data_IF_094408355341
#
_entry.id   IF_094408355341
#
_cell.length_a   1.000
_cell.length_b   1.000
_cell.length_c   1.000
_cell.angle_alpha   90.00
_cell.angle_beta   90.00
_cell.angle_gamma   90.00
#
_symmetry.space_group_name_H-M   'P 1'
#
loop_
_entity.id
_entity.type
_entity.pdbx_description
1 polymer ?
#
# COMPACT_ATOMS: atom_id res chain seq x y z
N UNK A 1 -6.77 -6.84 -12.85
CA UNK A 1 -8.75 -6.32 -12.86
C UNK A 1 -8.82 -6.06 -13.59
N UNK A 2 -8.16 -6.11 -15.03
CA UNK A 2 -8.42 -5.26 -16.26
C UNK A 2 -9.52 -6.07 -17.05
N UNK A 3 -9.62 -7.44 -17.28
CA UNK A 3 -9.86 -8.30 -18.12
C UNK A 3 -11.52 -8.27 -18.06
N UNK A 4 -12.18 -8.22 -18.78
CA UNK A 4 -13.77 -7.91 -18.71
C UNK A 4 -14.27 -9.67 -18.29
N UNK A 5 -15.15 -9.48 -17.44
CA UNK A 5 -15.96 -10.98 -17.19
C UNK A 5 -16.51 -11.32 -18.67
N UNK A 6 -16.67 -12.78 -19.54
CA UNK A 6 -17.34 -12.79 -20.35
C UNK A 6 -18.71 -13.87 -20.27
N UNK A 7 -19.84 -14.52 -21.01
CA UNK A 7 -20.50 -15.43 -20.28
C UNK A 7 -19.59 -17.08 -20.76
N UNK A 8 -19.78 -17.48 -19.63
CA UNK A 8 -19.38 -18.77 -19.96
C UNK A 8 -17.77 -19.07 -19.24
N UNK A 9 -17.24 -17.65 -18.82
CA UNK A 9 -15.89 -17.80 -18.54
C UNK A 9 -15.59 -18.55 -17.73
N UNK A 10 -14.98 -19.47 -17.15
CA UNK A 10 -14.31 -19.91 -15.73
C UNK A 10 -13.24 -19.51 -15.46
N UNK A 11 -13.22 -19.44 -14.13
CA UNK A 11 -11.63 -18.56 -13.82
C UNK A 11 -11.64 -19.20 -12.31
N UNK A 12 -10.63 -20.19 -12.68
CA UNK A 12 -9.19 -21.00 -11.51
C UNK A 12 -8.26 -19.74 -11.22
N UNK A 13 -8.61 -18.99 -9.73
CA UNK A 13 -7.83 -18.42 -9.50
C UNK A 13 -6.64 -19.12 -8.19
N UNK A 14 -6.88 -20.30 -8.27
CA UNK A 14 -6.01 -20.79 -7.24
C UNK A 14 -5.17 -22.30 -7.71
N UNK A 15 -5.54 -22.38 -8.56
CA UNK A 15 -4.06 -23.32 -9.25
C UNK A 15 -2.75 -22.75 -8.78
N UNK A 16 -1.81 -24.12 -8.75
CA UNK A 16 0.02 -23.65 -8.29
C UNK A 16 1.02 -23.20 -9.31
N UNK A 17 0.04 -22.60 -10.49
CA UNK A 17 0.85 -21.70 -11.65
C UNK A 17 0.69 -20.33 -11.32
N UNK A 18 -1.16 -20.20 -10.96
CA UNK A 18 -1.27 -18.69 -10.31
C UNK A 18 -0.89 -18.24 -8.83
N UNK A 19 -0.61 -19.39 -8.10
CA UNK A 19 0.10 -19.18 -6.65
C UNK A 19 1.52 -19.01 -6.94
N UNK A 20 2.48 -19.73 -7.79
CA UNK A 20 4.01 -19.40 -8.15
C UNK A 20 4.01 -18.01 -8.50
N UNK A 21 3.37 -17.63 -9.54
CA UNK A 21 3.45 -16.40 -10.22
C UNK A 21 3.16 -14.90 -9.34
N UNK A 22 2.10 -15.43 -8.19
CA UNK A 22 1.34 -14.36 -7.37
C UNK A 22 3.30 -14.06 -5.72
N UNK A 23 3.46 -15.55 -5.76
CA UNK A 23 4.37 -15.24 -4.44
C UNK A 23 5.84 -14.32 -5.62
N UNK A 24 6.15 -14.68 -7.04
CA UNK A 24 7.44 -14.21 -7.48
C UNK A 24 6.63 -12.93 -7.82
N UNK A 25 6.30 -12.34 -7.81
CA UNK A 25 5.60 -10.62 -7.85
C UNK A 25 5.72 -9.89 -6.52
N UNK A 26 5.04 -10.79 -5.57
CA UNK A 26 5.50 -10.10 -4.03
C UNK A 26 6.73 -10.53 -4.00
N UNK A 27 8.00 -11.39 -4.16
CA UNK A 27 8.89 -11.57 -3.91
C UNK A 27 9.47 -10.16 -4.67
N UNK A 28 9.58 -10.08 -5.58
CA UNK A 28 10.10 -8.74 -6.67
C UNK A 28 9.41 -7.30 -5.51
N UNK A 29 8.13 -7.04 -5.03
CA UNK A 29 7.69 -6.03 -4.45
C UNK A 29 8.23 -5.69 -3.24
N UNK A 30 8.84 -6.74 -2.68
CA UNK A 30 9.71 -6.62 -1.41
C UNK A 30 10.93 -6.76 -1.34
N UNK A 31 12.05 -6.68 -2.45
CA UNK A 31 13.02 -6.37 -3.05
C UNK A 31 13.63 -4.95 -3.55
N UNK A 32 12.52 -4.20 -3.87
CA UNK A 32 12.53 -3.17 -4.55
C UNK A 32 12.30 -2.10 -3.45
N UNK A 33 11.65 -2.56 -2.07
CA UNK A 33 11.77 -0.84 -0.72
C UNK A 33 12.49 -2.10 0.17
N UNK A 34 12.34 -1.16 1.27
CA UNK A 34 12.77 -1.50 2.67
C UNK A 34 11.86 -1.62 3.39
N UNK A 35 11.10 -3.26 3.92
CA UNK A 35 9.88 -3.25 4.33
C UNK A 35 10.52 -4.11 5.86
N UNK A 36 10.52 -3.66 7.00
CA UNK A 36 10.63 -3.56 8.53
C UNK A 36 9.81 -3.95 9.33
N UNK A 37 8.83 -5.12 8.93
CA UNK A 37 7.95 -5.38 9.67
C UNK A 37 7.46 -5.32 11.04
N UNK A 38 8.72 -5.80 11.84
CA UNK A 38 8.39 -5.48 13.29
C UNK A 38 8.63 -4.15 13.68
N UNK A 39 8.81 -3.32 13.00
CA UNK A 39 9.16 -1.48 13.33
C UNK A 39 8.10 -0.59 12.73
N UNK A 40 7.10 -1.65 11.69
CA UNK A 40 6.44 -0.96 11.18
C UNK A 40 4.94 -0.88 11.88
N UNK A 41 4.37 0.24 11.80
CA UNK A 41 2.99 0.73 12.21
C UNK A 41 2.01 0.05 12.06
N UNK A 42 2.02 -0.43 10.25
CA UNK A 42 0.91 -0.66 9.90
C UNK A 42 1.37 -2.64 9.57
N UNK A 43 2.40 -2.89 9.84
CA UNK A 43 1.97 -4.63 9.95
C UNK A 43 0.91 -5.40 11.36
N UNK A 44 0.78 -6.48 10.36
CA UNK A 44 -0.96 -6.96 11.32
C UNK A 44 -2.09 -6.07 10.31
N UNK A 45 -2.17 -4.63 9.74
CA UNK A 45 -3.15 -4.02 8.65
C UNK A 45 -2.10 -3.63 7.64
N UNK A 46 -1.15 -4.59 7.16
CA UNK A 46 -0.32 -4.28 6.00
C UNK A 46 -0.99 -5.45 4.76
N UNK A 47 -1.54 -4.83 3.79
CA UNK A 47 -1.87 -5.77 2.60
C UNK A 47 -0.73 -6.63 2.11
N UNK A 48 0.29 -5.66 1.83
CA UNK A 48 1.45 -6.59 1.59
C UNK A 48 1.98 -7.80 2.11
N UNK A 49 1.76 -7.46 3.12
CA UNK A 49 2.39 -8.36 4.28
C UNK A 49 1.53 -9.60 4.11
N UNK A 50 0.15 -9.31 4.59
CA UNK A 50 -1.00 -10.42 4.01
C UNK A 50 -0.98 -11.02 3.05
N UNK A 51 -0.72 -10.36 1.79
CA UNK A 51 -0.46 -11.51 0.70
C UNK A 51 0.52 -11.87 0.86
N UNK A 52 1.50 -11.84 1.16
CA UNK A 52 2.61 -12.59 1.21
C UNK A 52 2.49 -13.74 2.27
N UNK A 53 1.85 -13.86 3.26
CA UNK A 53 1.07 -14.92 3.59
C UNK A 53 0.40 -15.99 3.60
N UNK A 54 -0.84 -14.83 2.90
CA UNK A 54 -1.79 -15.73 1.84
C UNK A 54 -1.01 -16.73 0.73
N UNK A 55 0.09 -16.19 0.55
CA UNK A 55 0.55 -16.63 -0.53
C UNK A 55 1.69 -17.86 -0.26
N UNK A 56 1.91 -18.03 1.29
CA UNK A 56 3.43 -18.43 2.03
C UNK A 56 4.31 -18.16 1.37
N UNK A 57 4.68 -16.79 1.24
CA UNK A 57 6.36 -16.70 1.10
C UNK A 57 6.73 -16.20 2.30
N UNK A 58 7.47 -17.36 2.87
CA UNK A 58 8.07 -17.37 4.31
C UNK A 58 9.44 -16.74 4.41
N UNK A 59 10.15 -16.64 3.06
CA UNK A 59 11.33 -15.85 2.67
C UNK A 59 11.33 -15.03 1.67
N UNK A 60 12.30 -13.74 0.99
CA UNK A 60 12.67 -13.35 -0.12
C UNK A 60 13.49 -14.19 -1.28
N UNK A 61 13.66 -14.43 -2.30
CA UNK A 61 13.97 -15.06 -2.94
C UNK A 61 15.11 -14.38 -3.76
N UNK A 62 14.70 -13.12 -4.10
CA UNK A 62 15.92 -12.44 -4.58
C UNK A 62 16.40 -11.69 -3.91
N UNK A 63 18.16 -10.55 -4.35
CA UNK A 63 18.71 -9.96 -3.64
C UNK A 63 18.06 -8.20 -3.69
N UNK A 64 17.89 -8.08 -1.89
CA UNK A 64 17.10 -6.67 -1.50
C UNK A 64 17.88 -5.74 -2.68
N UNK A 65 17.80 -4.38 -2.99
CA UNK A 65 18.23 -3.26 -2.93
C UNK A 65 18.74 -2.42 -2.27
N UNK A 66 18.22 -2.72 -1.49
CA UNK A 66 18.26 -1.55 -0.29
C UNK A 66 18.15 -0.15 -0.35
N UNK A 67 17.05 0.49 -1.29
CA UNK A 67 17.28 1.91 -1.39
C UNK A 67 17.39 2.83 -0.38
N UNK A 68 17.93 4.29 -0.65
CA UNK A 68 18.14 4.89 0.18
C UNK A 68 17.32 6.00 0.17
N UNK A 69 15.61 5.54 -0.08
CA UNK A 69 14.64 7.02 -0.36
C UNK A 69 14.54 7.92 0.73
N UNK A 70 13.87 9.13 0.99
CA UNK A 70 14.13 10.23 1.95
C UNK A 70 12.91 9.89 2.95
N UNK A 71 12.01 10.23 3.90
CA UNK A 71 11.07 10.06 4.81
C UNK A 71 10.77 11.46 4.74
N UNK A 72 9.35 12.02 3.97
CA UNK A 72 8.97 13.04 4.39
C UNK A 72 7.74 13.52 5.62
N UNK A 73 8.01 13.79 6.51
CA UNK A 73 7.57 13.86 7.94
C UNK A 73 6.83 15.12 8.04
N UNK A 74 7.18 16.18 6.38
CA UNK A 74 6.78 17.64 6.83
C UNK A 74 5.43 18.09 7.13
N UNK A 75 4.32 17.44 6.77
CA UNK A 75 3.03 17.67 6.70
C UNK A 75 2.92 17.41 8.30
N UNK A 76 1.73 18.18 8.86
CA UNK A 76 1.94 17.98 10.57
C UNK A 76 1.22 16.68 10.76
N UNK A 77 -0.11 15.60 10.28
CA UNK A 77 -0.34 14.70 10.54
C UNK A 77 -0.04 13.74 10.08
N UNK A 78 0.68 13.86 9.02
CA UNK A 78 0.56 12.46 7.80
C UNK A 78 2.39 12.50 7.61
N UNK A 79 3.08 11.21 7.61
CA UNK A 79 4.67 11.09 7.16
C UNK A 79 3.97 10.11 6.12
N UNK A 80 5.01 10.34 5.03
CA UNK A 80 5.39 9.42 3.85
C UNK A 80 6.82 8.80 4.17
N UNK A 81 7.10 7.56 4.04
CA UNK A 81 8.29 6.95 3.72
C UNK A 81 8.16 5.77 2.87
N UNK A 82 9.43 6.92 1.97
CA UNK A 82 9.62 6.19 0.05
C UNK A 82 9.95 4.58 0.09
N UNK A 83 10.41 4.72 1.34
CA UNK A 83 11.40 2.86 1.17
C UNK A 83 10.11 1.58 1.40
N UNK A 84 8.98 2.25 1.95
CA UNK A 84 8.06 1.14 2.04
C UNK A 84 7.01 1.07 0.87
N UNK A 85 6.96 2.64 -0.09
CA UNK A 85 5.88 2.57 -1.48
C UNK A 85 6.36 1.13 -2.55
N UNK A 86 5.14 0.64 -2.68
CA UNK A 86 5.69 -0.26 -3.70
C UNK A 86 4.90 -0.09 -5.60
N UNK A 87 4.67 1.57 -5.14
CA UNK A 87 4.32 2.44 -6.60
C UNK A 87 3.18 1.82 -7.29
N UNK A 88 2.21 1.31 -6.56
CA UNK A 88 0.68 0.67 -6.62
C UNK A 88 0.10 1.79 -7.37
N UNK A 89 0.13 3.23 -6.89
CA UNK A 89 -0.43 4.25 -7.44
C UNK A 89 -1.52 4.39 -6.79
N UNK A 90 -2.07 4.10 -6.15
CA UNK A 90 -3.83 3.99 -5.84
C UNK A 90 -3.68 5.19 -4.83
N UNK A 91 -2.52 5.95 -4.16
CA UNK A 91 -2.65 7.17 -3.71
C UNK A 91 -3.03 8.56 -4.72
N UNK A 92 -2.17 8.21 -5.46
CA UNK A 92 -2.11 8.89 -7.10
C UNK A 92 -3.45 8.91 -7.78
N UNK A 93 -4.09 7.94 -7.68
CA UNK A 93 -5.62 7.52 -7.88
C UNK A 93 -6.85 8.45 -7.03
N UNK A 94 -6.67 8.13 -5.96
CA UNK A 94 -7.41 8.85 -4.81
C UNK A 94 -7.70 10.06 -5.07
N UNK A 95 -6.27 10.34 -4.68
CA UNK A 95 -5.74 12.15 -5.05
C UNK A 95 -6.40 12.89 -6.40
N UNK A 96 -6.00 12.34 -7.34
CA UNK A 96 -6.62 12.49 -8.75
C UNK A 96 -8.14 12.37 -8.60
N UNK A 97 -8.55 11.58 -8.80
CA UNK A 97 -10.31 11.22 -8.75
C UNK A 97 -10.81 11.41 -7.41
N UNK A 98 -10.87 10.97 -6.59
CA UNK A 98 -11.55 11.36 -5.20
C UNK A 98 -11.75 12.82 -4.64
N UNK A 99 -9.99 13.03 -4.52
CA UNK A 99 -9.77 14.28 -3.67
C UNK A 99 -9.67 14.93 -4.78
N UNK A 100 -9.89 15.13 -5.76
CA UNK A 100 -9.32 16.30 -6.90
C UNK A 100 -8.59 16.97 -7.16
N UNK A 101 -7.24 16.59 -6.18
CA UNK A 101 -6.30 17.95 -5.54
C UNK A 101 -4.78 17.54 -6.88
N UNK A 102 -4.47 16.11 -7.16
CA UNK A 102 -3.41 15.65 -7.75
C UNK A 102 -2.17 15.77 -7.29
N UNK A 103 -2.17 15.63 -5.74
CA UNK A 103 -0.91 15.86 -4.92
C UNK A 103 0.32 14.86 -5.42
N UNK A 104 0.05 13.50 -6.18
CA UNK A 104 1.10 12.52 -6.21
C UNK A 104 0.72 12.42 -7.38
N UNK A 105 2.24 12.00 -8.12
CA UNK A 105 2.59 11.49 -9.55
C UNK A 105 3.78 10.53 -8.84
N UNK A 106 4.00 9.32 -10.42
CA UNK A 106 5.17 8.91 -10.29
C UNK A 106 5.80 9.38 -11.51
N UNK A 107 7.21 9.43 -11.38
CA UNK A 107 8.17 10.01 -12.04
C UNK A 107 9.37 9.19 -12.02
N UNK A 108 10.36 9.23 -13.23
CA UNK A 108 11.04 8.31 -13.62
C UNK A 108 10.81 7.05 -14.38
N UNK A 109 11.54 6.61 -14.43
CA UNK A 109 11.39 5.25 -15.50
C UNK A 109 12.32 3.91 -14.93
N UNK A 110 12.03 2.81 -15.14
CA UNK A 110 12.96 1.82 -14.56
C UNK A 110 12.79 1.58 -13.30
N UNK A 111 14.55 1.82 -13.25
CA UNK A 111 14.44 1.32 -11.56
C UNK A 111 14.82 2.76 -10.45
N UNK A 112 14.88 3.62 -11.41
CA UNK A 112 14.49 5.44 -11.11
C UNK A 112 13.29 6.06 -10.86
N UNK A 113 12.17 4.85 -10.83
CA UNK A 113 10.97 5.47 -11.24
C UNK A 113 10.48 5.44 -9.58
N UNK A 114 9.99 7.04 -9.00
CA UNK A 114 9.55 7.27 -7.87
C UNK A 114 8.38 7.62 -7.93
N UNK A 115 7.48 7.82 -6.39
CA UNK A 115 6.15 9.04 -6.34
C UNK A 115 7.12 10.18 -5.74
N UNK A 116 6.49 11.03 -6.59
CA UNK A 116 6.65 12.35 -6.23
C UNK A 116 5.41 13.26 -5.85
N UNK A 117 5.58 14.27 -5.12
CA UNK A 117 4.79 15.07 -4.50
C UNK A 117 4.43 16.37 -5.65
N UNK A 118 3.84 16.80 -6.20
CA UNK A 118 3.01 18.24 -6.47
C UNK A 118 3.16 19.51 -5.62
N UNK A 119 4.05 19.72 -5.33
CA UNK A 119 4.15 21.53 -4.59
C UNK A 119 5.78 21.84 -5.13
N UNK A 120 5.92 23.34 -4.58
CA UNK A 120 6.92 23.97 -4.78
C UNK A 120 7.85 23.15 -4.18
N UNK A 121 8.30 22.70 -2.87
CA UNK A 121 9.56 21.84 -2.43
C UNK A 121 9.60 20.96 -2.79
N UNK A 122 8.57 19.87 -3.27
CA UNK A 122 8.19 18.52 -3.56
C UNK A 122 8.00 17.68 -2.24
N UNK A 123 7.75 18.30 -1.40
CA UNK A 123 7.37 18.16 0.20
C UNK A 123 5.57 18.28 0.59
N UNK A 124 5.56 17.60 1.26
CA UNK A 124 3.68 17.12 1.82
C UNK A 124 3.24 18.73 2.34
N UNK A 125 4.24 18.78 3.04
CA UNK A 125 3.77 20.48 3.72
C UNK A 125 3.21 21.71 2.87
N UNK A 126 3.98 21.66 2.11
CA UNK A 126 3.99 22.56 0.69
C UNK A 126 2.85 22.32 -0.45
N UNK A 127 1.77 21.45 -0.35
CA UNK A 127 1.06 20.75 -1.26
C UNK A 127 -0.40 21.00 -0.69
N UNK A 128 -1.69 21.05 -1.51
CA UNK A 128 -2.84 20.63 -0.50
C UNK A 128 -3.19 19.50 0.13
N UNK A 129 -2.42 18.50 0.29
CA UNK A 129 -2.98 17.61 0.84
C UNK A 129 -3.38 17.46 2.07
N UNK A 130 -4.42 17.28 2.84
CA UNK A 130 -4.98 16.95 3.99
C UNK A 130 -5.08 15.76 4.58
N UNK A 131 -4.90 15.35 6.27
CA UNK A 131 -5.12 14.56 6.77
C UNK A 131 -6.32 13.23 6.49
N UNK A 132 -7.45 14.11 6.07
CA UNK A 132 -9.16 13.49 5.65
C UNK A 132 -9.03 12.95 4.23
N UNK A 133 -8.10 13.28 3.58
CA UNK A 133 -8.29 12.96 1.85
C UNK A 133 -8.21 11.56 1.89
N UNK A 134 -9.05 11.03 0.81
CA UNK A 134 -8.69 9.51 0.67
C UNK A 134 -7.34 8.94 0.56
N UNK A 135 -6.30 9.53 -0.44
CA UNK A 135 -4.70 9.32 -0.37
C UNK A 135 -4.65 8.97 0.75
N UNK A 136 -4.90 9.60 1.81
CA UNK A 136 -4.13 9.37 3.30
C UNK A 136 -4.81 7.91 3.75
N UNK A 137 -5.70 7.47 3.12
CA UNK A 137 -6.17 6.04 3.95
C UNK A 137 -6.13 4.53 2.46
N UNK A 138 -5.58 4.79 1.96
CA UNK A 138 -5.42 4.19 0.42
C UNK A 138 -4.35 3.51 0.25
N UNK A 139 -3.46 3.54 1.39
CA UNK A 139 -2.18 2.89 1.45
C UNK A 139 -2.15 1.57 1.29
N UNK A 140 -1.82 0.60 1.01
CA UNK A 140 -1.98 -0.58 0.71
C UNK A 140 -0.90 -1.20 1.63
N UNK A 141 0.02 -0.31 1.93
CA UNK A 141 2.05 -0.38 2.87
C UNK A 141 1.66 0.46 3.85
N UNK A 142 3.21 0.19 4.79
CA UNK A 142 3.13 1.18 5.72
C UNK A 142 4.08 2.43 5.49
N UNK A 143 3.68 3.06 3.88
CA UNK A 143 4.42 3.80 3.19
C UNK A 143 3.60 5.23 3.22
N UNK A 144 2.19 5.45 3.38
CA UNK A 144 1.78 6.74 4.11
C UNK A 144 0.82 6.39 5.60
N UNK A 145 1.43 6.69 6.82
CA UNK A 145 0.94 7.09 7.66
C UNK A 145 0.47 8.26 8.64
N UNK A 146 -0.31 8.05 9.45
CA UNK A 146 -0.79 8.84 10.34
C UNK A 146 0.59 9.32 11.54
N UNK A 147 0.39 10.32 11.69
CA UNK A 147 1.63 10.81 12.80
C UNK A 147 0.47 11.07 14.15
N UNK A 148 1.33 10.81 14.91
CA UNK A 148 0.43 10.69 17.08
C UNK A 148 -0.08 9.96 17.33
N UNK A 149 -0.11 8.72 15.98
CA UNK A 149 -0.30 7.19 16.49
C UNK A 149 0.45 6.56 15.95
N UNK A 150 0.36 5.47 17.06
CA UNK A 150 0.98 4.41 17.03
C UNK A 150 1.21 3.06 17.75
N UNK A 151 1.09 1.83 17.08
CA UNK A 151 1.10 0.82 18.23
C UNK A 151 -0.33 0.83 18.47
N UNK A 152 -1.40 1.60 18.25
CA UNK A 152 -2.59 1.74 19.25
C UNK A 152 -3.36 -0.36 19.27
N UNK A 153 -3.48 -1.05 18.11
CA UNK A 153 -3.26 -2.15 18.65
C UNK A 153 -2.24 -3.13 18.79
N UNK A 154 -2.44 -3.84 19.23
CA UNK A 154 -1.14 -4.59 20.14
C UNK A 154 -1.13 -6.12 18.66
N UNK A 155 -0.16 -6.30 18.49
CA UNK A 155 0.40 -7.54 17.50
C UNK A 155 -0.38 -8.98 18.26
N UNK A 156 -0.88 -9.32 17.09
CA UNK A 156 -2.14 -10.83 17.48
C UNK A 156 -3.97 -10.03 17.62
N UNK A 157 -3.79 -8.72 17.55
CA UNK A 157 -5.09 -8.16 17.79
C UNK A 157 -5.22 -7.12 16.48
N UNK A 158 -4.66 -7.25 15.13
CA UNK A 158 -4.73 -6.49 14.36
C UNK A 158 -5.62 -7.62 13.10
N UNK A 159 -6.30 -6.38 12.10
CA UNK A 159 -6.72 -7.19 11.16
C UNK A 159 -6.19 -8.31 10.42
N UNK A 160 -5.35 -8.76 10.07
CA UNK A 160 -4.74 -9.75 9.19
C UNK A 160 -3.66 -10.19 10.21
N UNK A 161 -3.68 -10.21 11.50
CA UNK A 161 -3.14 -10.64 12.44
C UNK A 161 -4.06 -12.45 12.67
N UNK A 162 -5.87 -11.77 12.60
CA UNK A 162 -6.57 -12.42 13.33
C UNK A 162 -7.25 -13.13 12.30
N UNK A 163 -7.30 -12.77 10.71
CA UNK A 163 -7.95 -13.28 9.60
C UNK A 163 -7.37 -13.35 8.56
N UNK A 164 -7.10 -14.09 7.54
CA UNK A 164 -6.54 -13.82 5.93
C UNK A 164 -7.22 -13.02 5.21
N UNK A 165 -6.54 -11.99 4.38
CA UNK A 165 -6.83 -11.30 3.81
C UNK A 165 -7.83 -11.95 2.78
N UNK A 166 -7.82 -13.05 2.37
CA UNK A 166 -8.97 -13.82 1.24
C UNK A 166 -10.69 -13.91 1.89
N UNK A 167 -10.54 -13.68 3.28
CA UNK A 167 -11.44 -13.93 3.84
C UNK A 167 -11.81 -12.24 4.18
N UNK A 168 -11.16 -11.39 4.74
CA UNK A 168 -11.41 -9.68 5.27
C UNK A 168 -11.25 -8.63 4.32
N UNK A 169 -10.50 -9.13 2.98
CA UNK A 169 -10.58 -8.00 2.25
C UNK A 169 -9.09 -7.06 2.30
N UNK A 170 -9.26 -6.03 2.10
CA UNK A 170 -8.97 -4.54 2.02
C UNK A 170 -9.23 -3.54 3.41
N UNK A 171 -7.77 -3.54 4.54
CA UNK A 171 -7.96 -3.17 5.74
C UNK A 171 -9.12 -1.74 5.40
N UNK A 172 -9.17 -1.16 4.22
CA UNK A 172 -9.66 -0.14 4.42
C UNK A 172 -11.05 0.17 4.30
N UNK A 173 -11.14 -0.75 3.78
CA UNK A 173 -12.59 -0.81 3.06
C UNK A 173 -13.72 -1.23 4.85
N UNK A 174 -13.33 -1.46 5.91
CA UNK A 174 -13.25 -1.22 7.23
C UNK A 174 -14.29 -0.13 7.92
N UNK A 175 -13.51 0.92 7.22
CA UNK A 175 -13.57 2.68 7.93
C UNK A 175 -14.30 3.43 6.78
N UNK A 176 -14.91 2.83 5.49
CA UNK A 176 -15.83 3.68 5.06
C UNK A 176 -17.21 4.15 6.37
N UNK A 177 -17.47 4.55 6.85
CA UNK A 177 -19.20 4.65 7.08
C UNK A 177 -20.20 4.45 5.69
N UNK A 178 -20.84 3.68 5.58
CA UNK A 178 -21.96 3.23 4.84
C UNK A 178 -22.62 4.79 4.67
N UNK A 179 -21.94 5.10 2.93
CA UNK A 179 -22.56 5.97 2.57
C UNK A 179 -24.18 5.28 2.44
N UNK A 180 -24.89 5.74 2.92
CA UNK A 180 -26.87 5.39 2.96
C UNK A 180 -26.81 5.20 1.24
N UNK A 181 -27.29 4.37 0.71
CA UNK A 181 -27.67 4.19 -0.67
C UNK A 181 -29.12 4.68 -0.64
N UNK A 182 -29.74 6.11 -0.56
CA UNK A 182 -30.86 5.84 -1.03
C UNK A 182 -31.79 5.78 -2.48
#
# INVERSE_FOLDING_TARGET
CTAPAAGGMEVDSSSEAIQSLRRAILQMLFVEGNHACPACEASGNCQLQAVAYYTGMLSPHFTHFFPRRPVDASHPDIMIDFDRCILCELCVRASRDHDGKRVFAVSGRGLESRLVIDSPSGLLRDSSFAATDRAAHVCPTGAILPKHKGYEAPIGARLYDRDPISTVGDAHSLHEPHAEVD
#
